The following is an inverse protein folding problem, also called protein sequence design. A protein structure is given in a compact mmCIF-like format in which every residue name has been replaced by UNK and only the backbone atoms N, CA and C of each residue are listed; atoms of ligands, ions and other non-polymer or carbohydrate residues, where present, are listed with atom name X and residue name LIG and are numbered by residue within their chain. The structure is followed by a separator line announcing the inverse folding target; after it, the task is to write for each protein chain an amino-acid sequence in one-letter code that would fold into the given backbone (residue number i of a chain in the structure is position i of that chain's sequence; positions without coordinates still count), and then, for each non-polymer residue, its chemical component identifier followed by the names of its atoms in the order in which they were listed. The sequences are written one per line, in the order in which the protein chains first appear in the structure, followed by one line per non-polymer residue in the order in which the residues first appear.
data_IF_900974481272
#
_entry.id   IF_900974481272
#
_cell.length_a   1.000
_cell.length_b   1.000
_cell.length_c   1.000
_cell.angle_alpha   90.00
_cell.angle_beta   90.00
_cell.angle_gamma   90.00
#
_symmetry.space_group_name_H-M   'P 1'
#
loop_
_entity.id
_entity.type
_entity.pdbx_description
1 polymer ?
#
# COMPACT_ATOMS: atom_id res chain seq x y z
N UNK A 1 -8.45 1.32 7.70
CA UNK A 1 -8.07 -0.13 6.78
C UNK A 1 -7.67 -0.06 5.19
N UNK A 2 -7.84 -0.66 4.65
CA UNK A 2 -6.99 -0.09 2.95
C UNK A 2 -8.76 -0.58 2.25
N UNK A 3 -8.58 0.85 1.24
CA UNK A 3 -9.77 0.88 0.00
C UNK A 3 -8.97 0.30 -1.04
N UNK A 4 -9.34 -0.69 -1.76
CA UNK A 4 -8.76 -1.31 -2.86
C UNK A 4 -9.64 -0.91 -4.07
N UNK A 5 -9.56 0.35 -4.95
CA UNK A 5 -10.20 0.38 -6.06
C UNK A 5 -9.75 -0.36 -7.25
N UNK A 6 -10.85 -0.93 -7.94
CA UNK A 6 -10.71 -1.81 -8.94
C UNK A 6 -10.59 -0.95 -10.59
N UNK A 7 -10.05 -1.34 -11.35
CA UNK A 7 -10.00 -0.44 -12.77
C UNK A 7 -9.61 -2.15 -13.71
N UNK A 8 -10.48 -1.82 -15.08
CA UNK A 8 -10.25 -3.04 -16.25
C UNK A 8 -8.25 -3.04 -16.01
N UNK A 9 -8.08 -2.39 -16.21
CA UNK A 9 -6.07 -2.21 -16.24
C UNK A 9 -5.13 -2.07 -14.76
N UNK A 10 -5.64 -1.53 -13.87
CA UNK A 10 -4.91 -1.82 -12.57
C UNK A 10 -5.81 -2.33 -11.17
N UNK A 11 -4.94 -2.15 -9.98
CA UNK A 11 -5.65 -2.14 -8.73
C UNK A 11 -5.08 -1.16 -8.00
N UNK A 12 -5.56 -0.29 -7.30
CA UNK A 12 -5.10 0.70 -6.26
C UNK A 12 -5.54 0.62 -4.73
N UNK A 13 -4.24 0.86 -4.15
CA UNK A 13 -4.52 0.52 -2.36
C UNK A 13 -4.29 1.48 -2.03
N UNK A 14 -5.45 2.07 -1.11
CA UNK A 14 -5.17 3.61 -0.28
C UNK A 14 -5.51 2.99 1.15
N UNK A 15 -4.61 3.54 2.00
CA UNK A 15 -4.64 3.62 2.68
C UNK A 15 -5.22 4.88 3.75
N UNK A 16 -6.17 5.38 3.22
CA UNK A 16 -7.00 5.91 3.47
C UNK A 16 -7.47 7.55 2.15
N UNK A 17 -8.78 8.17 2.11
CA UNK A 17 -8.99 9.13 1.35
C UNK A 17 -8.34 9.92 0.51
N UNK A 18 -8.40 10.25 -0.62
CA UNK A 18 -7.63 11.07 -1.23
C UNK A 18 -7.62 12.34 -0.84
N UNK A 19 -8.54 13.19 -0.42
CA UNK A 19 -9.13 14.37 -0.08
C UNK A 19 -8.71 14.46 1.16
N UNK A 20 -7.94 13.18 2.01
CA UNK A 20 -7.36 13.69 3.75
C UNK A 20 -6.42 14.66 4.11
N UNK A 21 -6.48 14.99 4.99
CA UNK A 21 -5.29 16.08 5.14
C UNK A 21 -3.84 15.31 4.89
N UNK A 22 -3.28 16.02 5.19
CA UNK A 22 -1.67 15.52 4.73
C UNK A 22 -1.13 14.51 5.67
N UNK A 23 -0.57 13.59 5.39
CA UNK A 23 -0.36 12.59 6.35
C UNK A 23 0.76 11.80 5.57
N UNK A 24 1.87 11.13 6.43
CA UNK A 24 2.66 10.27 5.72
C UNK A 24 2.20 8.18 6.89
N UNK A 25 2.78 7.52 6.45
CA UNK A 25 2.11 6.18 7.14
C UNK A 25 3.84 5.38 6.65
N UNK A 26 4.07 4.81 7.58
CA UNK A 26 5.29 4.17 8.13
C UNK A 26 4.87 2.60 6.73
N UNK A 27 5.76 2.27 6.09
CA UNK A 27 5.87 1.34 5.33
C UNK A 27 7.38 0.60 5.15
N UNK A 28 7.04 -0.82 4.81
CA UNK A 28 8.03 -1.56 4.47
C UNK A 28 7.99 -2.47 3.44
N UNK A 29 8.66 -2.51 2.31
CA UNK A 29 8.98 -3.67 1.27
C UNK A 29 9.54 -4.71 1.17
N UNK A 30 9.27 -6.09 0.59
CA UNK A 30 10.10 -6.63 0.04
C UNK A 30 9.91 -7.09 -1.43
N UNK A 31 11.48 -7.27 -2.32
CA UNK A 31 11.03 -7.20 -3.28
C UNK A 31 11.76 -8.62 -3.75
N UNK A 32 11.41 -9.61 -4.29
CA UNK A 32 12.31 -11.19 -4.54
C UNK A 32 12.10 -11.29 -6.36
N UNK A 33 12.64 -12.22 -6.57
CA UNK A 33 12.56 -13.12 -8.06
C UNK A 33 12.73 -12.14 -9.58
N UNK A 34 13.34 -11.09 -9.57
CA UNK A 34 13.49 -10.19 -10.56
C UNK A 34 12.10 -9.08 -10.87
N UNK A 35 11.43 -8.92 -9.54
CA UNK A 35 10.21 -8.18 -10.16
C UNK A 35 10.90 -6.88 -10.10
N UNK A 36 10.85 -6.41 -12.03
CA UNK A 36 12.03 -5.34 -11.80
C UNK A 36 10.99 -3.79 -12.30
N UNK A 37 9.90 -3.66 -12.21
CA UNK A 37 9.10 -2.71 -12.41
C UNK A 37 8.11 -2.15 -11.25
N UNK A 38 9.46 -1.40 -10.08
CA UNK A 38 8.99 -0.65 -8.99
C UNK A 38 8.93 0.49 -9.00
N UNK A 39 7.90 1.85 -8.92
CA UNK A 39 8.31 3.11 -9.26
C UNK A 39 8.10 3.71 -8.04
N UNK A 40 8.72 5.01 -7.78
CA UNK A 40 8.31 5.59 -6.49
C UNK A 40 8.73 4.72 -5.25
N UNK A 41 9.56 3.88 -5.03
CA UNK A 41 10.10 3.16 -4.25
C UNK A 41 11.29 3.69 -3.61
N UNK A 42 12.03 4.64 -4.14
CA UNK A 42 13.59 5.25 -3.54
C UNK A 42 12.96 5.66 -2.04
N UNK A 43 11.43 6.64 -2.07
CA UNK A 43 11.14 7.08 -0.48
C UNK A 43 10.75 6.27 0.20
N UNK A 44 10.17 5.15 0.22
CA UNK A 44 10.33 3.94 1.10
C UNK A 44 11.41 3.65 1.30
N UNK A 45 12.38 3.52 0.80
CA UNK A 45 14.20 3.06 1.03
C UNK A 45 14.89 4.10 2.26
N UNK A 46 14.34 5.14 2.10
CA UNK A 46 15.19 6.07 2.38
C UNK A 46 14.24 6.67 3.90
N UNK A 47 12.97 6.74 3.19
CA UNK A 47 12.16 7.69 4.79
C UNK A 47 11.25 6.29 5.10
N UNK A 48 11.38 5.06 4.74
CA UNK A 48 10.67 4.33 5.32
C UNK A 48 8.67 4.59 5.14
N UNK A 49 8.10 5.62 4.29
CA UNK A 49 6.92 6.06 4.99
C UNK A 49 6.46 6.09 3.08
N UNK A 50 5.02 6.32 3.28
CA UNK A 50 4.14 6.10 1.96
C UNK A 50 3.17 7.25 2.33
N UNK A 51 2.57 8.42 1.55
CA UNK A 51 1.30 9.35 2.01
C UNK A 51 0.68 9.02 0.49
N UNK A 52 1.20 8.28 -1.07
CA UNK A 52 0.02 8.25 -2.00
C UNK A 52 -0.20 6.62 -2.13
N UNK A 53 -1.37 6.38 -2.77
CA UNK A 53 -2.32 4.97 -3.20
C UNK A 53 -1.19 4.27 -3.87
N UNK A 54 -0.94 2.73 -3.63
CA UNK A 54 0.02 2.29 -3.98
C UNK A 54 -0.75 1.55 -5.72
N UNK A 55 -0.41 1.77 -6.73
CA UNK A 55 -1.11 1.38 -7.98
C UNK A 55 -0.18 -0.07 -8.24
N UNK A 56 -1.04 -0.92 -8.29
CA UNK A 56 -0.53 -2.68 -8.79
C UNK A 56 -1.23 -2.45 -10.50
N UNK A 57 -0.39 -2.86 -11.48
CA UNK A 57 -1.06 -3.01 -12.48
C UNK A 57 0.40 -3.83 -13.71
N UNK A 58 0.12 -4.00 -14.84
CA UNK A 58 0.68 -4.90 -15.96
C UNK A 58 2.21 -4.17 -15.48
N UNK A 59 3.30 -4.94 -16.11
CA UNK A 59 4.80 -4.54 -15.64
C UNK A 59 4.40 -3.16 -17.18
N UNK A 60 4.20 -3.19 -18.33
CA UNK A 60 4.07 -2.93 -19.66
C UNK A 60 3.54 -1.43 -19.19
N UNK A 61 2.64 -1.25 -18.79
CA UNK A 61 1.45 -0.02 -18.10
C UNK A 61 2.36 0.73 -16.52
N UNK A 62 3.45 -0.18 -16.25
CA UNK A 62 3.74 0.72 -15.25
C UNK A 62 4.86 2.52 -15.21
N UNK A 63 4.67 2.88 -16.47
CA UNK A 63 5.07 3.99 -16.32
C UNK A 63 4.08 5.40 -16.62
N UNK A 64 3.19 4.83 -17.48
CA UNK A 64 2.10 5.64 -17.91
C UNK A 64 0.97 5.42 -16.38
N UNK A 65 0.79 4.58 -15.53
CA UNK A 65 0.63 4.22 -14.38
C UNK A 65 1.33 4.97 -13.93
N UNK A 66 2.81 5.51 -13.33
CA UNK A 66 2.95 6.18 -12.48
C UNK A 66 3.58 7.63 -13.02
N UNK A 67 3.14 7.90 -14.16
CA UNK A 67 2.60 9.57 -14.55
C UNK A 67 1.28 9.87 -14.31
N UNK A 68 0.11 9.08 -14.67
CA UNK A 68 -1.09 9.31 -13.78
C UNK A 68 -1.18 9.34 -12.13
N UNK A 69 -0.27 8.79 -11.41
CA UNK A 69 -0.26 8.68 -9.91
C UNK A 69 0.93 10.47 -9.80
N UNK A 70 1.76 10.94 -10.97
CA UNK A 70 2.14 11.74 -10.83
C UNK A 70 0.95 13.07 -10.90
N UNK A 71 -0.14 13.23 -11.53
CA UNK A 71 -1.05 14.16 -12.24
C UNK A 71 -1.39 14.06 -10.89
N UNK A 72 -2.14 12.90 -10.37
CA UNK A 72 -2.92 13.04 -9.47
C UNK A 72 -2.27 13.76 -7.98
N UNK A 73 -0.83 13.77 -7.65
CA UNK A 73 -0.23 14.26 -6.52
C UNK A 73 0.01 15.53 -6.63
N UNK A 74 0.20 16.11 -8.06
CA UNK A 74 -0.03 17.44 -8.41
C UNK A 74 -0.70 18.22 -8.68
N UNK A 75 -2.31 17.51 -8.47
CA UNK A 75 -3.37 18.20 -8.60
C UNK A 75 -3.74 18.14 -7.27
N UNK A 76 -3.09 17.72 -6.57
CA UNK A 76 -3.45 17.55 -4.54
C UNK A 76 -2.43 19.09 -3.98
N UNK A 77 -1.14 19.19 -4.70
CA UNK A 77 -0.29 19.98 -4.29
C UNK A 77 0.65 20.31 -5.28
N UNK A 78 1.10 21.19 -6.18
CA UNK A 78 1.53 22.01 -7.64
C UNK A 78 3.45 21.60 -7.19
N UNK A 79 3.56 21.60 -5.44
CA UNK A 79 4.79 21.70 -4.96
C UNK A 79 5.08 20.19 -4.57
N UNK A 80 4.15 18.94 -4.93
CA UNK A 80 4.65 17.67 -4.46
C UNK A 80 5.15 17.81 -3.75
N UNK A 81 4.89 17.93 -2.42
CA UNK A 81 5.58 17.62 -1.09
C UNK A 81 5.05 15.90 -0.77
N UNK A 82 6.31 15.04 0.18
CA UNK A 82 6.58 13.58 0.58
C UNK A 82 4.99 13.54 1.25
N UNK A 83 4.59 14.47 2.09
CA UNK A 83 3.16 13.85 2.55
C UNK A 83 1.64 14.23 1.99
N UNK A 84 2.23 15.00 0.86
CA UNK A 84 0.75 14.98 -0.38
C UNK A 84 0.52 14.58 -1.17
N UNK A 85 1.24 13.00 -0.90
CA UNK A 85 0.52 11.65 -2.16
C UNK A 85 1.84 12.04 -3.07
N UNK A 86 3.14 12.21 -2.90
CA UNK A 86 3.95 11.81 -3.60
C UNK A 86 5.17 11.43 -3.23
N UNK A 87 5.91 10.25 -3.56
CA UNK A 87 6.04 10.03 -4.73
C UNK A 87 4.30 8.52 -4.94
N UNK A 88 3.71 8.25 -5.93
CA UNK A 88 3.25 7.15 -6.21
C UNK A 88 3.64 5.82 -5.96
N UNK A 89 3.45 4.94 -5.51
CA UNK A 89 3.94 3.73 -5.74
C UNK A 89 3.75 2.78 -7.00
N UNK A 90 4.37 2.71 -8.00
CA UNK A 90 3.75 1.52 -8.64
C UNK A 90 4.33 0.56 -8.61
N UNK A 91 3.69 -0.74 -8.69
CA UNK A 91 4.11 -1.90 -8.60
C UNK A 91 3.42 -2.87 -10.20
N UNK A 92 4.79 -3.01 -11.22
CA UNK A 92 4.41 -3.75 -12.22
C UNK A 92 4.72 -5.45 -11.82
N UNK A 93 3.30 -5.85 -12.08
CA UNK A 93 2.66 -7.00 -11.83
C UNK A 93 3.62 -8.24 -13.34
N UNK A 94 4.68 -8.48 -12.74
CA UNK A 94 4.92 -9.85 -13.41
C UNK A 94 3.81 -10.99 -14.51
N UNK A 95 3.63 -11.17 -15.35
CA UNK A 95 2.50 -12.20 -15.87
C UNK A 95 0.98 -12.24 -15.88
N UNK A 96 0.89 -10.71 -15.62
CA UNK A 96 -0.58 -10.24 -16.08
C UNK A 96 -0.73 -9.81 -17.62
N UNK A 97 -0.72 -11.49 -17.93
CA UNK A 97 -0.78 -11.53 -19.75
C UNK A 97 -0.10 -10.27 -20.49
N UNK A 98 -0.92 -10.06 -21.32
CA UNK A 98 -0.19 -8.73 -22.33
C UNK A 98 -1.32 -7.48 -21.98
N UNK A 99 -0.98 -6.68 -21.95
CA UNK A 99 -0.95 -5.60 -21.45
C UNK A 99 -2.55 -5.14 -22.14
N UNK A 100 -3.77 -5.18 -21.44
CA UNK A 100 -4.60 -4.32 -22.02
C UNK A 100 -4.80 -3.53 -22.74
N UNK A 101 -5.36 -2.93 -24.09
CA UNK A 101 -5.26 -1.58 -24.43
C UNK A 101 -6.17 -0.91 -23.74
N UNK A 102 -5.58 0.45 -23.16
CA UNK A 102 -6.14 1.25 -22.42
C UNK A 102 -7.27 2.07 -23.15
N UNK A 103 -8.31 2.57 -23.09
CA UNK A 103 -9.35 3.70 -23.13
C UNK A 103 -9.21 4.67 -23.19
N UNK A 104 -9.30 5.57 -24.51
CA UNK A 104 -9.01 6.62 -24.24
C UNK A 104 -8.83 7.63 -23.38
N UNK A 105 -9.33 7.33 -22.19
CA UNK A 105 -10.15 8.31 -21.17
C UNK A 105 -9.56 7.47 -19.94
N UNK A 106 -8.66 6.96 -20.53
CA UNK A 106 -8.27 5.90 -19.10
C UNK A 106 -7.36 6.69 -18.26
N UNK A 107 -7.18 7.75 -18.01
CA UNK A 107 -6.22 8.48 -17.30
C UNK A 107 -7.19 9.34 -16.33
N UNK A 108 -8.44 10.27 -16.84
CA UNK A 108 -9.78 10.46 -16.25
C UNK A 108 -10.20 9.69 -15.39
N UNK A 109 -10.43 8.51 -15.91
CA UNK A 109 -11.07 7.07 -15.21
C UNK A 109 -10.46 7.21 -14.13
N UNK A 110 -9.18 6.80 -14.28
CA UNK A 110 -8.53 6.50 -12.99
C UNK A 110 -8.17 7.49 -12.20
N UNK A 111 -8.20 8.72 -12.57
CA UNK A 111 -7.73 9.62 -11.12
C UNK A 111 -9.75 10.20 -10.22
N UNK A 112 -10.89 10.00 -11.30
CA UNK A 112 -11.84 10.35 -11.01
C UNK A 112 -12.11 8.71 -9.80
N UNK A 113 -11.95 7.68 -10.26
CA UNK A 113 -12.19 6.56 -9.19
C UNK A 113 -11.40 6.88 -7.76
N UNK A 114 -10.18 7.23 -8.00
CA UNK A 114 -9.15 7.66 -6.66
C UNK A 114 -9.44 8.79 -6.16
N UNK A 115 -10.46 10.08 -6.92
CA UNK A 115 -10.49 11.07 -6.27
C UNK A 115 -12.03 10.81 -5.47
N UNK A 116 -13.35 10.07 -6.16
CA UNK A 116 -14.40 9.84 -5.34
C UNK A 116 -14.14 9.14 -4.01
N UNK A 117 -15.29 9.48 -3.34
CA UNK A 117 -15.66 9.06 -1.53
C UNK A 117 -15.69 7.94 -1.65
N UNK A 118 -15.34 7.35 -0.36
CA UNK A 118 -15.06 5.92 -0.24
C UNK A 118 -16.61 5.34 -0.35
N UNK A 119 -17.19 4.94 -1.44
CA UNK A 119 -18.55 4.12 -1.66
C UNK A 119 -19.05 3.15 -0.64
N UNK A 120 -19.77 2.63 -0.42
CA UNK A 120 -19.77 2.11 0.79
C UNK A 120 -19.45 0.54 0.19
N UNK A 121 -18.65 0.29 1.10
CA UNK A 121 -17.48 -1.11 0.93
C UNK A 121 -18.71 -2.33 0.39
N UNK A 122 -18.04 -2.15 -1.10
CA UNK A 122 -18.63 -3.19 -2.06
C UNK A 122 -17.76 -4.21 -1.22
N UNK A 123 -18.18 -5.35 -0.97
CA UNK A 123 -17.64 -6.47 -0.04
C UNK A 123 -16.16 -6.91 -0.72
N UNK A 124 -15.03 -6.71 -0.60
CA UNK A 124 -13.59 -7.13 -1.31
C UNK A 124 -14.31 -8.87 -1.83
N UNK A 125 -14.37 -8.85 -2.69
CA UNK A 125 -14.89 -10.07 -3.04
C UNK A 125 -13.67 -10.97 -2.67
N UNK A 126 -14.02 -12.45 -3.04
CA UNK A 126 -13.04 -13.78 -2.36
C UNK A 126 -12.37 -13.88 -3.56
N UNK A 127 -12.30 -12.78 -4.87
CA UNK A 127 -11.38 -12.77 -6.09
C UNK A 127 -9.99 -12.11 -5.56
N UNK A 128 -9.88 -10.98 -4.87
CA UNK A 128 -8.66 -10.41 -4.45
C UNK A 128 -7.70 -11.22 -3.39
N UNK A 129 -8.11 -12.28 -3.26
CA UNK A 129 -7.36 -12.97 -1.84
C UNK A 129 -7.38 -12.08 -0.70
N UNK A 130 -7.98 -11.36 0.00
CA UNK A 130 -8.67 -10.76 1.01
C UNK A 130 -9.03 -11.35 1.81
N UNK A 131 -7.96 -11.15 2.81
CA UNK A 131 -8.39 -11.65 4.53
C UNK A 131 -8.36 -10.46 5.58
N UNK A 132 -9.16 -10.47 6.26
CA UNK A 132 -8.54 -9.48 7.60
C UNK A 132 -9.24 -10.50 8.88
N UNK A 133 -8.16 -9.98 9.89
CA UNK A 133 -8.20 -10.41 11.35
C UNK A 133 -8.57 -9.68 12.66
N UNK A 134 -8.72 -9.58 13.55
CA UNK A 134 -8.28 -8.86 14.68
C UNK A 134 -7.12 -9.75 14.84
N UNK A 135 -6.71 -8.53 15.77
CA UNK A 135 -5.37 -9.59 16.50
C UNK A 135 -5.56 -8.34 18.31
N UNK A 136 -6.15 -8.46 18.95
CA UNK A 136 -6.28 -7.75 20.46
C UNK A 136 -7.31 -6.83 20.03
N UNK A 137 -6.65 -5.70 19.82
CA UNK A 137 -7.34 -4.22 19.70
C UNK A 137 -6.90 -3.68 18.49
N UNK A 138 -6.12 -4.15 17.44
CA UNK A 138 -5.95 -4.06 16.32
C UNK A 138 -6.49 -4.99 15.37
N UNK A 139 -6.75 -4.46 14.10
CA UNK A 139 -6.67 -4.89 12.62
C UNK A 139 -5.50 -5.63 12.08
N UNK A 140 -5.90 -6.43 11.13
CA UNK A 140 -4.44 -6.62 10.18
C UNK A 140 -5.38 -6.77 8.96
N UNK A 141 -4.97 -6.98 8.08
CA UNK A 141 -5.73 -7.38 6.73
C UNK A 141 -4.39 -7.59 5.78
N UNK A 142 -4.99 -8.42 4.82
CA UNK A 142 -3.76 -8.60 3.36
C UNK A 142 -5.34 -8.60 2.65
N UNK A 143 -4.71 -8.37 1.41
CA UNK A 143 -4.64 -8.13 -0.06
C UNK A 143 -3.94 -9.10 -0.86
N UNK A 144 -4.74 -9.73 -1.97
CA UNK A 144 -3.12 -10.56 -2.88
C UNK A 144 -3.83 -9.71 -4.00
N UNK A 145 -3.28 -9.49 -4.84
CA UNK A 145 -3.39 -9.08 -6.17
C UNK A 145 -2.08 -9.63 -7.72
N UNK A 146 -2.15 -10.31 -8.03
CA UNK A 146 -1.30 -11.38 -8.54
C UNK A 146 -0.52 -12.13 -7.95
N UNK A 147 0.53 -11.67 -7.84
CA UNK A 147 2.26 -11.91 -7.13
C UNK A 147 2.48 -11.59 -6.39
N UNK A 148 1.40 -9.96 -6.44
CA UNK A 148 1.73 -8.69 -5.28
C UNK A 148 0.92 -9.34 -3.62
N UNK A 149 1.89 -9.23 -2.76
CA UNK A 149 0.79 -9.21 -1.15
C UNK A 149 0.77 -8.01 -0.57
N UNK A 150 -0.53 -7.10 -0.29
CA UNK A 150 -0.20 -6.35 0.74
C UNK A 150 -0.95 -6.05 1.99
N UNK A 151 0.01 -6.07 2.91
CA UNK A 151 -0.91 -5.94 4.31
C UNK A 151 -1.04 -4.97 5.11
N UNK A 152 -1.84 -4.68 5.55
CA UNK A 152 -2.39 -3.33 6.62
C UNK A 152 -2.67 -3.44 7.83
N UNK A 153 -2.48 -2.73 8.77
CA UNK A 153 -2.72 -2.81 10.39
C UNK A 153 -2.81 -1.34 10.62
N UNK A 154 -3.56 -1.36 11.19
CA UNK A 154 -3.49 -0.07 12.42
C UNK A 154 -2.56 0.01 14.11
N UNK A 155 -2.12 -1.37 13.97
CA UNK A 155 -1.10 -1.56 15.24
C UNK A 155 0.09 -0.36 14.98
N UNK A 156 0.54 -0.15 16.07
CA UNK A 156 1.79 1.17 15.74
C UNK A 156 3.29 0.28 15.45
N UNK A 157 3.39 -0.40 14.54
CA UNK A 157 4.40 -1.01 13.99
C UNK A 157 5.35 0.10 13.61
N UNK A 158 6.87 0.04 13.82
CA UNK A 158 7.71 1.10 13.33
C UNK A 158 8.33 0.44 11.80
N UNK A 159 9.35 0.82 11.18
CA UNK A 159 9.50 -0.02 9.51
C UNK A 159 10.13 -1.32 9.90
N UNK A 160 10.72 -1.18 10.47
CA UNK A 160 11.76 -2.70 10.97
C UNK A 160 10.58 -3.85 11.10
N UNK A 161 9.60 -3.68 11.86
CA UNK A 161 8.56 -4.97 12.17
C UNK A 161 8.16 -4.87 11.38
N UNK A 162 7.26 -3.67 10.38
CA UNK A 162 6.98 -3.95 8.74
C UNK A 162 7.54 -4.56 8.40
N UNK A 163 8.55 -4.40 8.04
CA UNK A 163 9.72 -5.33 7.52
C UNK A 163 9.41 -7.04 7.29
N UNK A 164 9.41 -6.93 8.93
CA UNK A 164 8.99 -8.62 9.42
C UNK A 164 8.14 -9.42 9.01
N UNK A 165 6.85 -8.04 8.90
CA UNK A 165 5.38 -8.50 8.72
C UNK A 165 5.67 -8.93 6.96
N UNK A 166 6.26 -8.32 6.02
CA UNK A 166 6.61 -8.31 4.67
C UNK A 166 7.39 -10.30 4.65
N UNK A 167 7.69 -10.51 5.56
CA UNK A 167 8.65 -11.53 5.73
C UNK A 167 7.69 -13.09 5.72
N UNK A 168 6.43 -13.02 6.15
CA UNK A 168 5.44 -13.45 6.32
C UNK A 168 4.39 -13.98 5.50
N UNK A 169 4.81 -13.35 4.04
CA UNK A 169 4.70 -14.07 2.81
C UNK A 169 5.49 -14.55 2.07
N UNK A 170 5.08 -15.46 0.92
CA UNK A 170 6.10 -15.75 0.04
C UNK A 170 6.12 -15.20 -1.16
N UNK A 171 5.09 -14.33 -1.02
CA UNK A 171 4.92 -13.56 -2.88
C UNK A 171 6.40 -12.90 -2.99
N UNK A 172 6.69 -13.05 -4.55
CA UNK A 172 7.50 -11.86 -5.00
C UNK A 172 7.85 -10.55 -4.60
N UNK A 173 6.40 -9.64 -4.61
CA UNK A 173 6.21 -9.14 -4.23
C UNK A 173 5.70 -8.57 -2.57
N UNK A 174 5.80 -8.35 -1.53
CA UNK A 174 5.11 -7.69 -0.42
C UNK A 174 5.44 -6.12 0.32
N UNK A 175 4.74 -5.58 0.52
CA UNK A 175 4.20 -4.42 0.87
C UNK A 175 3.12 -4.57 2.72
N UNK A 176 4.33 -4.31 3.20
CA UNK A 176 3.58 -3.69 5.02
C UNK A 176 3.76 -2.08 5.26
N UNK A 177 2.26 -1.63 5.37
CA UNK A 177 1.26 -0.74 5.71
C UNK A 177 0.87 -0.47 6.90
N UNK A 178 1.87 0.52 8.08
CA UNK A 178 0.67 1.17 9.23
C UNK A 178 -0.75 2.23 8.94
N UNK A 179 -1.90 1.73 8.90
CA UNK A 179 -2.61 2.68 8.56
C UNK A 179 -2.46 4.30 9.45
N UNK A 180 -1.77 4.07 11.10
CA UNK A 180 -2.05 5.30 11.64
C UNK A 180 -0.97 6.23 10.81
N UNK A 181 -1.39 7.63 11.28
CA UNK A 181 -0.69 8.32 10.36
C UNK A 181 0.80 8.82 11.48
N UNK A 182 1.22 9.12 11.09
CA UNK A 182 2.63 9.29 11.58
C UNK A 182 3.04 10.60 12.40
N UNK A 183 2.46 10.58 13.47
CA UNK A 183 2.71 11.97 14.46
C UNK A 183 4.29 11.88 14.57
N UNK A 184 4.50 13.25 15.15
CA UNK A 184 5.96 13.85 15.89
C UNK A 184 5.86 12.65 17.02
N UNK A 185 7.09 11.99 17.27
CA UNK A 185 7.39 11.09 18.44
C UNK A 185 8.16 12.09 19.04
N UNK A 186 7.64 11.99 20.61
CA UNK A 186 8.76 12.76 21.50
C UNK A 186 10.29 11.56 21.84
N UNK A 187 11.20 12.21 21.88
CA UNK A 187 12.20 11.44 21.88
C UNK A 187 12.24 10.71 22.61
N UNK A 188 11.90 10.56 24.11
CA UNK A 188 11.55 9.20 24.91
C UNK A 188 10.12 8.61 24.66
N UNK A 189 9.26 8.76 23.36
CA UNK A 189 8.52 7.91 23.48
C UNK A 189 8.66 6.88 22.94
N UNK A 190 10.48 7.22 21.71
CA UNK A 190 10.77 5.85 21.01
C UNK A 190 10.91 4.49 21.58
N UNK A 191 11.38 4.13 22.80
CA UNK A 191 11.52 2.70 23.58
C UNK A 191 10.60 2.12 23.90
N UNK A 192 9.89 3.16 24.32
CA UNK A 192 8.42 2.16 24.85
C UNK A 192 7.56 2.06 23.53
N UNK A 193 7.47 2.71 22.44
CA UNK A 193 6.64 2.33 21.19
C UNK A 193 7.29 1.07 20.43
N UNK A 194 8.78 0.70 20.33
CA UNK A 194 9.69 -0.25 20.09
C UNK A 194 9.43 -1.45 21.20
N UNK A 195 9.13 -1.10 22.13
CA UNK A 195 8.93 -2.42 23.40
C UNK A 195 6.85 -3.10 22.79
N UNK A 196 6.27 -1.96 22.52
CA UNK A 196 4.69 -2.15 22.22
C UNK A 196 5.25 -2.86 20.39
N UNK A 197 5.73 -2.42 19.65
CA UNK A 197 5.79 -2.47 18.38
C UNK A 197 5.64 -4.54 18.07
N UNK A 198 6.95 -4.62 19.29
CA UNK A 198 7.64 -6.06 19.41
C UNK A 198 6.47 -6.53 19.81
N UNK A 199 5.97 -6.60 21.10
CA UNK A 199 4.91 -7.35 21.16
C UNK A 199 3.50 -7.74 20.05
N UNK A 200 3.39 -6.13 19.18
CA UNK A 200 2.50 -6.16 18.75
C UNK A 200 2.65 -7.30 17.63
N UNK A 201 3.96 -7.07 16.89
CA UNK A 201 4.33 -7.88 15.75
C UNK A 201 4.19 -9.57 16.58
N UNK A 202 4.60 -10.28 17.35
CA UNK A 202 4.65 -11.18 17.35
C UNK A 202 3.14 -12.05 17.31
N UNK A 203 2.19 -11.31 17.74
CA UNK A 203 0.80 -11.68 17.01
C UNK A 203 0.04 -11.60 15.99
N UNK A 204 0.77 -10.36 15.26
CA UNK A 204 0.19 -10.29 13.89
C UNK A 204 0.99 -11.23 12.85
N UNK A 205 2.21 -11.72 13.43
CA UNK A 205 2.88 -12.85 12.46
C UNK A 205 1.99 -13.66 12.84
N UNK A 206 1.66 -14.25 14.09
CA UNK A 206 1.03 -15.78 13.99
C UNK A 206 -0.40 -15.56 13.12
N UNK A 207 -1.13 -14.48 12.98
CA UNK A 207 -2.35 -13.43 12.26
C UNK A 207 -2.12 -14.10 11.20
N UNK A 208 -0.72 -13.39 10.55
CA UNK A 208 -0.51 -13.63 9.42
C UNK A 208 -0.11 -14.86 8.61
N UNK A 209 0.36 -15.79 9.66
CA UNK A 209 0.65 -16.89 8.98
C UNK A 209 -0.66 -17.90 9.23
N UNK A 210 -1.81 -17.74 9.62
CA UNK A 210 -3.34 -18.40 9.48
C UNK A 210 -3.91 -17.91 8.78
N UNK A 211 -3.53 -16.51 7.93
CA UNK A 211 -4.38 -15.59 7.01
C UNK A 211 -3.35 -15.96 5.37
N UNK A 212 -2.43 -16.33 5.71
CA UNK A 212 -1.87 -16.82 4.75
C UNK A 212 -1.81 -18.48 3.98
N UNK A 213 -2.34 -19.17 4.93
CA UNK A 213 -2.58 -20.53 4.90
C UNK A 213 -3.76 -20.41 3.78
#
# INVERSE_FOLDING_TARGET
MLRIVRLPYCRVAMAAPWDEPPARRFAAYRCRDGFRRLLGHPVVDEFATLSAPVILGPSALAGRLYDAGLTLAHRRDPEMAIDRGWPPLVVGLPGVGPAPELPADWQEALLAALAAPAGGDEPLAAADGFARRRVGAYGLERVRVGEAVLWATDAPLLPKQLGRLCEASAAPFTLALSTRRLARLAAGAVREIEALSEARLVELLAAAGEIAA
#
